data_IF_903290434356
#
_entry.id   IF_903290434356
#
_cell.length_a   1.000
_cell.length_b   1.000
_cell.length_c   1.000
_cell.angle_alpha   90.00
_cell.angle_beta   90.00
_cell.angle_gamma   90.00
#
_symmetry.space_group_name_H-M   'P 1'
#
loop_
_entity.id
_entity.type
_entity.pdbx_description
1 polymer ?
#
# COMPACT_ATOMS: atom_id res chain seq x y z
N UNK A 1 -6.66 4.45 9.04
CA UNK A 1 -7.09 4.56 10.42
C UNK A 1 -6.42 3.28 11.30
N UNK A 2 -6.17 3.20 12.39
CA UNK A 2 -5.42 2.56 13.10
C UNK A 2 -6.35 1.47 13.54
N UNK A 3 -6.40 0.23 13.84
CA UNK A 3 -6.82 -1.08 13.71
C UNK A 3 -7.36 -1.56 15.45
N UNK A 4 -6.85 -0.22 16.21
CA UNK A 4 -7.08 -0.31 17.31
C UNK A 4 -8.24 0.44 17.93
N UNK A 5 -8.69 1.37 16.65
CA UNK A 5 -10.01 1.91 17.17
C UNK A 5 -11.43 1.09 17.27
N UNK A 6 -12.27 1.21 17.82
CA UNK A 6 -13.17 0.70 18.23
C UNK A 6 -14.49 0.44 16.91
N UNK A 7 -14.03 1.40 15.43
CA UNK A 7 -14.77 1.25 14.27
C UNK A 7 -14.57 0.61 13.42
N UNK A 8 -12.88 -0.16 13.57
CA UNK A 8 -12.28 -1.23 12.05
C UNK A 8 -13.46 -1.79 11.66
N UNK A 9 -13.28 -1.56 10.12
CA UNK A 9 -13.86 -2.08 9.27
C UNK A 9 -12.76 -3.40 8.82
N UNK A 10 -14.01 -4.30 7.77
CA UNK A 10 -13.05 -5.15 7.22
C UNK A 10 -11.66 -5.09 6.48
N UNK A 11 -10.56 -5.57 6.88
CA UNK A 11 -9.78 -5.59 5.89
C UNK A 11 -9.82 -5.19 4.03
N UNK A 12 -9.31 -4.44 3.89
CA UNK A 12 -9.25 -4.36 2.20
C UNK A 12 -8.54 -5.14 1.48
N UNK A 13 -7.43 -5.80 2.18
CA UNK A 13 -6.32 -6.91 1.59
C UNK A 13 -6.59 -7.91 2.64
N UNK A 14 -5.79 -9.25 2.43
CA UNK A 14 -5.02 -10.00 3.34
C UNK A 14 -3.91 -9.62 4.08
N UNK A 15 -3.90 -10.15 4.77
CA UNK A 15 -2.27 -10.22 5.66
C UNK A 15 -0.80 -10.31 4.02
N UNK A 16 -0.24 -9.62 4.28
CA UNK A 16 0.92 -9.20 3.21
C UNK A 16 2.41 -9.96 3.30
N UNK A 17 2.08 -9.71 5.39
CA UNK A 17 3.77 -9.90 5.90
C UNK A 17 4.30 -8.71 6.14
N UNK A 18 5.61 -8.88 7.04
CA UNK A 18 6.24 -7.92 7.35
C UNK A 18 7.27 -7.35 6.45
N UNK A 19 7.83 -6.02 5.97
CA UNK A 19 8.51 -5.68 5.22
C UNK A 19 9.94 -4.51 6.09
N UNK A 20 10.71 -5.06 5.52
CA UNK A 20 12.19 -4.26 6.08
C UNK A 20 13.13 -3.96 5.42
N UNK A 21 13.31 -2.44 5.29
CA UNK A 21 14.60 -1.62 4.48
C UNK A 21 14.99 -0.54 5.14
N UNK A 22 16.60 -0.10 5.18
CA UNK A 22 16.93 1.30 5.62
C UNK A 22 16.58 2.12 4.81
N UNK A 23 16.37 1.93 3.82
CA UNK A 23 15.26 3.03 2.38
C UNK A 23 14.35 3.35 2.35
N UNK A 24 13.12 4.37 3.37
CA UNK A 24 11.88 4.50 3.76
C UNK A 24 10.96 4.82 2.51
N UNK A 25 11.66 5.15 1.12
CA UNK A 25 10.96 5.29 -0.16
C UNK A 25 10.92 3.62 -0.54
N UNK A 26 11.94 3.03 -0.71
CA UNK A 26 11.59 1.81 -1.07
C UNK A 26 10.84 1.25 -0.44
N UNK A 27 10.74 0.91 0.79
CA UNK A 27 9.77 0.16 1.52
C UNK A 27 8.54 0.40 1.30
N UNK A 28 8.30 2.00 1.73
CA UNK A 28 6.84 2.64 1.42
C UNK A 28 6.10 2.20 -0.72
N UNK A 29 6.90 1.96 -1.28
CA UNK A 29 6.52 1.69 -2.76
C UNK A 29 6.63 0.19 -2.88
N UNK A 30 7.65 -0.92 -1.92
CA UNK A 30 7.25 -2.03 -2.36
C UNK A 30 6.27 -2.67 -1.25
N UNK A 31 5.97 -1.90 -0.50
CA UNK A 31 4.71 -2.13 0.60
C UNK A 31 3.21 -1.85 -0.30
N UNK A 32 2.87 -0.45 -1.51
CA UNK A 32 1.95 -0.04 -2.00
C UNK A 32 1.50 -1.05 -3.17
N UNK A 33 3.04 -1.13 -3.98
CA UNK A 33 3.22 -2.36 -4.65
C UNK A 33 2.56 -3.65 -4.47
N UNK A 34 2.87 -4.05 -3.29
CA UNK A 34 2.27 -5.70 -2.48
C UNK A 34 0.44 -5.36 -2.55
N UNK A 35 0.10 -4.73 -1.52
CA UNK A 35 -1.39 -4.31 -1.58
C UNK A 35 -1.98 -4.18 -2.80
N UNK A 36 -1.82 -3.47 -3.49
CA UNK A 36 -2.11 -3.18 -4.96
C UNK A 36 -2.35 -4.46 -6.04
N UNK A 37 -1.04 -5.56 -5.56
CA UNK A 37 -1.08 -6.92 -6.25
C UNK A 37 -1.92 -8.06 -5.67
N UNK A 38 -2.23 -7.32 -4.47
CA UNK A 38 -3.09 -8.38 -3.54
C UNK A 38 -4.43 -8.68 -4.11
N UNK A 39 -5.33 -9.70 -3.17
CA UNK A 39 -6.55 -10.11 -4.01
C UNK A 39 -7.77 -8.81 -2.74
N UNK A 40 -8.16 -8.09 -3.34
CA UNK A 40 -8.96 -7.01 -2.71
C UNK A 40 -10.21 -7.70 -2.01
N UNK A 41 -10.74 -7.44 -1.03
CA UNK A 41 -11.66 -7.98 -0.12
C UNK A 41 -13.18 -7.64 -0.56
N UNK A 42 -14.12 -8.13 -1.32
CA UNK A 42 -15.52 -8.19 -1.85
C UNK A 42 -16.15 -7.26 -0.52
N UNK A 43 -16.06 -7.84 0.55
CA UNK A 43 -16.75 -7.31 2.17
C UNK A 43 -16.24 -6.19 2.91
N UNK A 44 -15.06 -5.67 2.24
CA UNK A 44 -14.52 -4.07 2.62
C UNK A 44 -15.28 -3.04 2.01
N UNK A 45 -14.65 -2.13 2.56
CA UNK A 45 -14.95 -0.73 1.55
C UNK A 45 -14.80 -0.73 0.04
N UNK A 46 -13.96 -1.45 -0.75
CA UNK A 46 -13.90 -2.07 -1.80
C UNK A 46 -14.87 -2.40 -2.92
N UNK A 47 -15.82 -3.43 -2.18
CA UNK A 47 -16.91 -3.63 -2.74
C UNK A 47 -16.85 -4.43 -3.72
N UNK A 48 -17.68 -4.11 -4.74
CA UNK A 48 -17.82 -4.41 -6.21
C UNK A 48 -16.14 -4.33 -7.02
N UNK A 49 -15.87 -3.45 -6.27
CA UNK A 49 -14.22 -2.66 -7.09
C UNK A 49 -13.14 -3.66 -6.42
N UNK A 50 -13.24 -4.29 -5.60
CA UNK A 50 -12.24 -5.19 -5.12
C UNK A 50 -11.05 -5.65 -5.89
N UNK A 51 -11.59 -5.91 -7.58
CA UNK A 51 -10.76 -7.03 -8.46
C UNK A 51 -9.73 -5.20 -9.08
N UNK A 52 -10.27 -3.78 -8.84
CA UNK A 52 -9.15 -2.99 -9.28
C UNK A 52 -7.89 -3.15 -8.65
N UNK A 53 -7.00 -2.86 -9.48
CA UNK A 53 -5.20 -2.84 -9.78
C UNK A 53 -5.06 -1.63 -7.98
N UNK A 54 -5.58 -0.48 -8.61
CA UNK A 54 -5.06 0.23 -7.66
C UNK A 54 -5.92 0.42 -6.45
N UNK A 55 -6.37 0.03 -5.10
CA UNK A 55 -7.07 -0.23 -4.05
C UNK A 55 -6.95 1.02 -3.25
N UNK A 56 -5.78 2.22 -3.30
CA UNK A 56 -5.87 2.99 -2.42
C UNK A 56 -6.13 4.49 -3.73
N UNK A 57 -6.25 4.32 -4.65
CA UNK A 57 -7.28 5.22 -6.02
C UNK A 57 -9.16 4.56 -5.70
N UNK A 58 -9.25 3.22 -5.46
CA UNK A 58 -10.68 3.36 -5.45
C UNK A 58 -11.05 3.88 -4.39
N UNK A 59 -10.53 3.23 -2.78
CA UNK A 59 -10.51 4.33 -1.36
C UNK A 59 -10.94 6.09 -1.77
N UNK A 60 -9.88 6.45 -2.41
CA UNK A 60 -9.72 7.94 -2.49
C UNK A 60 -9.08 8.21 -3.64
N UNK A 61 -10.28 8.44 -4.31
CA UNK A 61 -10.18 8.88 -5.77
C UNK A 61 -9.28 10.14 -6.48
N UNK A 62 -9.75 11.00 -5.53
CA UNK A 62 -9.35 12.62 -5.20
C UNK A 62 -7.53 12.34 -4.80
N UNK A 63 -6.90 11.63 -4.30
CA UNK A 63 -5.86 11.59 -3.46
C UNK A 63 -4.53 11.19 -4.84
N UNK A 64 -3.87 11.19 -4.75
CA UNK A 64 -2.56 10.83 -5.82
C UNK A 64 -1.89 10.77 -4.65
N UNK A 65 -1.50 9.17 -4.11
CA UNK A 65 -0.60 8.60 -3.49
C UNK A 65 1.13 8.80 -4.06
N UNK A 66 1.23 9.06 -5.16
CA UNK A 66 2.26 8.38 -5.78
C UNK A 66 3.13 9.72 -5.83
N UNK A 67 2.26 10.99 -5.27
CA UNK A 67 2.91 12.20 -5.35
C UNK A 67 4.18 12.20 -3.95
N UNK A 68 3.52 11.50 -2.87
CA UNK A 68 4.30 11.71 -1.55
C UNK A 68 6.20 10.83 -1.68
N UNK A 69 5.49 9.81 -2.48
CA UNK A 69 6.90 8.86 -3.10
C UNK A 69 7.60 9.54 -3.58
N UNK A 70 7.31 10.45 -5.05
CA UNK A 70 8.15 11.01 -6.01
C UNK A 70 8.73 11.83 -5.37
N UNK A 71 8.11 13.06 -4.59
CA UNK A 71 8.67 14.15 -3.95
C UNK A 71 9.76 13.55 -2.66
N UNK A 72 9.38 12.40 -1.95
CA UNK A 72 10.74 12.15 -1.26
C UNK A 72 11.79 11.45 -1.82
N UNK A 73 11.75 10.70 -3.13
CA UNK A 73 12.73 10.52 -3.96
C UNK A 73 13.65 11.70 -4.42
N UNK A 74 12.58 13.17 -4.51
CA UNK A 74 12.83 13.76 -5.03
C UNK A 74 14.05 14.82 -4.39
N UNK A 75 13.81 14.96 -3.32
CA UNK A 75 14.31 16.15 -2.01
C UNK A 75 15.38 14.90 -1.08
N UNK A 76 15.66 13.29 -1.85
CA UNK A 76 16.68 12.99 -1.51
C UNK A 76 16.75 11.63 -0.41
N UNK A 77 15.01 11.59 0.29
CA UNK A 77 14.99 10.65 1.14
C UNK A 77 15.18 8.93 1.08
N UNK A 78 15.70 8.61 -0.25
CA UNK A 78 15.89 7.24 -0.63
C UNK A 78 14.91 6.85 -2.14
N UNK A 79 14.81 5.68 -2.34
CA UNK A 79 14.75 5.98 -3.46
C UNK A 79 13.73 5.27 -4.22
N UNK A 80 12.69 4.76 -5.39
CA UNK A 80 11.30 4.37 -5.66
C UNK A 80 11.65 2.79 -5.92
N UNK A 81 13.10 2.97 -6.72
CA UNK A 81 13.86 1.61 -6.98
C UNK A 81 14.02 0.78 -6.08
N UNK A 82 13.45 -0.74 -5.61
CA UNK A 82 13.64 -1.37 -5.36
C UNK A 82 14.21 -3.07 -5.67
N UNK A 83 14.86 -3.83 -5.10
CA UNK A 83 15.07 -5.00 -5.26
C UNK A 83 13.85 -6.08 -3.88
N UNK A 84 12.96 -7.01 -4.10
CA UNK A 84 12.44 -7.60 -3.18
C UNK A 84 12.52 -8.93 -3.02
N UNK A 85 13.77 -9.60 -1.52
CA UNK A 85 13.93 -10.23 -1.48
C UNK A 85 13.17 -10.74 -0.43
N UNK A 86 12.93 -12.37 -0.82
CA UNK A 86 12.17 -13.23 0.31
C UNK A 86 12.68 -13.41 1.36
N UNK A 87 12.32 -14.02 2.23
CA UNK A 87 13.14 -14.22 3.85
C UNK A 87 12.11 -15.35 4.21
N UNK A 88 12.22 -16.62 4.28
CA UNK A 88 11.44 -17.69 5.22
C UNK A 88 11.48 -17.77 6.23
#
# INVERSE_FOLDING_TARGET
LCDCCGWNDVPIVGDIGILASKDPIAIDQAAVDLVNQAHGNPLSELGDRHNEADKFRVLFPQIDWTLQLAYGETIGLGSRNYELIRIG
#
